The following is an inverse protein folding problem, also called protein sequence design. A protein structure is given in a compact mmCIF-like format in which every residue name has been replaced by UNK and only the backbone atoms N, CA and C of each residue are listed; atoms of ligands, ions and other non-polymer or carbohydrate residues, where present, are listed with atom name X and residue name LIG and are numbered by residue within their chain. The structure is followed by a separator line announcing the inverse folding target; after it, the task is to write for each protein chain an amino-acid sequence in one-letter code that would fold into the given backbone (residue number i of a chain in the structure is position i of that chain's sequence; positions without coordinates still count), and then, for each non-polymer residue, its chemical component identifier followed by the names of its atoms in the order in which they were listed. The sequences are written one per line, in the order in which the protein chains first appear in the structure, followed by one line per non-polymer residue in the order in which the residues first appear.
data_IF_859870900736
#
_entry.id   IF_859870900736
#
_cell.length_a   1.000
_cell.length_b   1.000
_cell.length_c   1.000
_cell.angle_alpha   90.00
_cell.angle_beta   90.00
_cell.angle_gamma   90.00
#
_symmetry.space_group_name_H-M   'P 1'
#
loop_
_entity.id
_entity.type
_entity.pdbx_description
1 polymer ?
#
# COMPACT_ATOMS: atom_id res chain seq x y z
N UNK A 1 46.29 -11.11 50.15
CA UNK A 1 45.26 -10.14 49.10
C UNK A 1 45.49 -9.38 48.35
N UNK A 2 46.95 -9.11 47.73
CA UNK A 2 47.16 -8.31 46.59
C UNK A 2 46.62 -9.58 45.20
N UNK A 3 46.57 -10.89 45.22
CA UNK A 3 45.91 -12.13 43.87
C UNK A 3 44.47 -11.94 43.79
N UNK A 4 43.68 -11.62 44.61
CA UNK A 4 41.91 -11.47 44.77
C UNK A 4 41.82 -9.98 43.34
N UNK A 5 42.36 -8.97 43.94
CA UNK A 5 42.54 -7.72 43.02
C UNK A 5 42.88 -7.73 41.76
N UNK A 6 43.94 -8.63 41.08
CA UNK A 6 44.14 -9.16 39.52
C UNK A 6 42.91 -9.34 38.40
N UNK A 7 42.33 -10.26 40.02
CA UNK A 7 41.56 -11.21 38.96
C UNK A 7 40.35 -10.51 39.03
N UNK A 8 40.13 -10.09 40.00
CA UNK A 8 38.42 -8.94 40.09
C UNK A 8 38.75 -8.04 38.66
N UNK A 9 40.11 -7.46 38.44
CA UNK A 9 40.54 -6.47 37.20
C UNK A 9 40.55 -6.94 36.08
N UNK A 10 40.68 -8.49 35.76
CA UNK A 10 40.41 -8.73 34.40
C UNK A 10 39.51 -9.40 34.12
N UNK A 11 38.22 -9.42 34.94
CA UNK A 11 37.07 -9.35 34.73
C UNK A 11 36.12 -8.49 34.09
N UNK A 12 36.52 -7.62 34.19
CA UNK A 12 35.43 -6.11 34.00
C UNK A 12 35.78 -6.04 32.49
N UNK A 13 37.12 -6.71 31.70
CA UNK A 13 37.46 -6.55 30.23
C UNK A 13 36.82 -7.29 29.66
N UNK A 14 35.97 -8.03 29.81
CA UNK A 14 34.97 -9.38 29.20
C UNK A 14 33.51 -8.57 28.16
N UNK A 15 32.68 -7.82 28.52
CA UNK A 15 31.57 -7.70 28.15
C UNK A 15 31.18 -6.45 27.99
N UNK A 16 32.20 -5.67 26.32
CA UNK A 16 30.88 -4.47 25.90
C UNK A 16 31.40 -4.91 24.51
N UNK A 17 29.88 -5.94 23.98
CA UNK A 17 30.20 -6.95 22.84
C UNK A 17 29.04 -5.62 21.81
N UNK A 18 29.57 -4.77 21.61
CA UNK A 18 28.64 -3.10 20.92
C UNK A 18 28.40 -4.01 19.61
N UNK A 19 26.96 -4.89 18.99
CA UNK A 19 26.66 -5.42 18.04
C UNK A 19 26.35 -4.21 17.31
N UNK A 20 26.94 -4.43 16.89
CA UNK A 20 26.83 -3.01 15.59
C UNK A 20 25.65 -3.76 14.35
N UNK A 21 24.27 -3.41 14.67
CA UNK A 21 23.53 -3.76 14.36
C UNK A 21 23.71 -3.55 12.32
N UNK A 22 23.76 -4.12 11.48
CA UNK A 22 23.77 -4.42 9.96
C UNK A 22 22.64 -3.97 9.43
N UNK A 23 22.24 -3.15 9.53
CA UNK A 23 20.85 -2.34 8.43
C UNK A 23 20.99 -3.41 7.63
N UNK A 24 19.90 -4.09 7.26
CA UNK A 24 19.87 -5.58 6.50
C UNK A 24 18.29 -5.27 6.08
N UNK A 25 18.08 -5.40 4.61
CA UNK A 25 16.75 -5.21 4.01
C UNK A 25 16.15 -6.32 5.10
N UNK A 26 14.86 -6.55 5.28
CA UNK A 26 13.92 -7.15 5.75
C UNK A 26 12.72 -7.15 4.94
N UNK A 27 11.31 -8.27 4.97
CA UNK A 27 10.54 -8.08 4.83
C UNK A 27 9.18 -7.68 5.96
N UNK A 28 8.64 -7.06 5.93
CA UNK A 28 7.37 -6.60 6.85
C UNK A 28 6.04 -6.80 5.85
N UNK A 29 5.41 -7.27 6.72
CA UNK A 29 3.80 -7.65 6.49
C UNK A 29 3.33 -6.98 7.75
N UNK A 30 2.40 -5.59 6.97
CA UNK A 30 1.73 -4.61 8.32
C UNK A 30 0.87 -3.89 7.72
N UNK A 31 0.38 -3.41 8.16
CA UNK A 31 -0.84 -2.05 7.76
C UNK A 31 -0.36 -0.82 7.30
N UNK A 32 -0.82 -0.40 6.65
CA UNK A 32 -0.49 1.14 6.01
C UNK A 32 -1.81 1.81 5.91
N UNK A 33 -1.33 3.36 6.14
CA UNK A 33 -2.55 4.24 6.25
C UNK A 33 -2.00 5.88 5.46
N UNK A 34 -2.43 5.82 4.61
CA UNK A 34 -1.85 6.81 3.54
C UNK A 34 -2.08 8.24 3.69
N UNK A 35 -3.09 8.54 4.81
CA UNK A 35 -3.22 9.78 5.11
C UNK A 35 -2.52 10.15 6.66
N UNK A 36 -1.79 9.20 7.15
CA UNK A 36 -0.69 9.66 8.14
C UNK A 36 0.57 9.37 7.97
N UNK A 37 0.63 8.84 6.60
CA UNK A 37 2.66 8.07 6.41
C UNK A 37 2.30 7.01 7.47
N UNK A 38 1.63 5.77 7.62
CA UNK A 38 1.97 5.46 8.95
C UNK A 38 2.00 3.98 8.34
N UNK A 39 2.87 2.91 9.14
CA UNK A 39 3.45 1.62 8.56
C UNK A 39 3.34 0.97 10.10
N UNK A 40 2.18 0.03 10.24
CA UNK A 40 2.05 -0.61 11.18
C UNK A 40 2.44 -2.09 11.24
N UNK A 41 3.64 -2.87 12.15
CA UNK A 41 4.02 -4.01 11.81
C UNK A 41 4.12 -4.64 13.15
N UNK A 42 2.69 -5.80 13.34
CA UNK A 42 3.07 -6.69 14.24
C UNK A 42 4.34 -7.44 14.13
N UNK A 43 5.73 -7.48 15.11
CA UNK A 43 6.34 -8.33 15.27
C UNK A 43 6.15 -9.32 16.53
N UNK A 44 6.00 -10.73 15.73
CA UNK A 44 5.57 -11.51 16.41
C UNK A 44 7.22 -12.27 17.35
N UNK A 45 6.83 -12.64 18.67
CA UNK A 45 7.66 -12.84 19.48
C UNK A 45 7.61 -14.29 20.06
N UNK A 46 8.32 -15.51 19.85
CA UNK A 46 7.14 -16.52 20.29
C UNK A 46 7.28 -16.71 22.29
N UNK A 47 8.32 -15.41 22.85
CA UNK A 47 8.31 -15.59 23.99
C UNK A 47 7.77 -14.31 25.24
N UNK A 48 7.70 -13.36 24.17
CA UNK A 48 6.65 -11.95 24.87
C UNK A 48 5.85 -12.00 23.71
N UNK A 49 4.99 -11.08 24.44
CA UNK A 49 3.58 -10.41 23.87
C UNK A 49 4.14 -9.85 22.84
N UNK A 50 3.12 -9.62 21.93
CA UNK A 50 3.38 -9.09 20.13
C UNK A 50 3.44 -8.19 20.42
N UNK A 51 4.59 -7.29 19.53
CA UNK A 51 4.82 -5.68 19.81
C UNK A 51 4.51 -5.18 18.64
N UNK A 52 3.85 -4.21 18.88
CA UNK A 52 3.54 -3.33 17.43
C UNK A 52 4.28 -2.08 17.38
N UNK A 53 4.96 -2.46 16.11
CA UNK A 53 6.15 -1.58 15.96
C UNK A 53 5.30 -0.27 14.68
N UNK A 54 5.66 0.46 14.58
CA UNK A 54 4.68 1.95 13.55
C UNK A 54 5.81 2.96 13.39
N UNK A 55 5.85 2.71 11.81
CA UNK A 55 6.92 3.62 11.37
C UNK A 55 6.25 4.50 10.04
N UNK A 56 7.09 5.62 10.21
CA UNK A 56 6.85 6.39 9.04
C UNK A 56 7.01 5.98 7.20
N UNK A 57 6.67 5.95 6.45
CA UNK A 57 7.15 5.07 5.14
C UNK A 57 7.72 6.36 4.34
N UNK A 58 8.90 5.94 4.11
CA UNK A 58 9.72 6.23 2.64
C UNK A 58 9.28 5.54 1.91
N UNK A 59 8.71 5.60 0.17
CA UNK A 59 8.85 5.28 -0.92
C UNK A 59 9.33 5.83 -1.72
N UNK A 60 10.45 5.35 -2.50
CA UNK A 60 11.11 6.13 -3.59
C UNK A 60 11.11 6.07 -5.16
N UNK A 61 10.15 5.01 -4.99
CA UNK A 61 9.84 4.36 -6.57
C UNK A 61 8.64 4.91 -6.82
N UNK A 62 7.68 5.28 -6.10
CA UNK A 62 6.22 5.82 -5.89
C UNK A 62 5.18 4.77 -6.73
N UNK A 63 6.08 3.48 -6.69
CA UNK A 63 4.80 2.24 -6.67
C UNK A 63 4.07 2.34 -5.76
N UNK A 64 4.07 2.68 -4.40
CA UNK A 64 3.26 2.39 -3.10
C UNK A 64 1.74 3.74 -4.39
N UNK A 65 2.13 4.44 -4.09
CA UNK A 65 1.12 5.42 -4.84
C UNK A 65 0.46 5.30 -6.02
N UNK A 66 0.98 4.68 -6.66
CA UNK A 66 0.38 3.65 -7.85
C UNK A 66 -0.71 2.84 -7.96
N UNK A 67 -0.25 1.98 -6.66
CA UNK A 67 -0.67 0.97 -6.30
C UNK A 67 -2.79 1.50 -5.70
N UNK A 68 -2.28 2.19 -4.29
CA UNK A 68 -2.78 3.69 -4.16
C UNK A 68 -4.12 4.51 -4.85
N UNK A 69 -3.72 4.74 -5.96
CA UNK A 69 -5.07 5.17 -6.95
C UNK A 69 -5.15 4.22 -8.06
N UNK A 70 -4.74 2.47 -7.91
CA UNK A 70 -5.46 1.46 -8.93
C UNK A 70 -6.30 1.07 -7.53
N UNK A 71 -6.22 1.31 -6.55
CA UNK A 71 -7.46 0.50 -5.32
C UNK A 71 -8.55 2.04 -5.63
N UNK A 72 -7.94 3.06 -5.21
CA UNK A 72 -8.90 3.67 -5.04
C UNK A 72 -10.33 4.39 -6.33
N UNK A 73 -9.42 3.94 -7.61
CA UNK A 73 -9.98 3.69 -9.05
C UNK A 73 -10.93 3.02 -8.92
N UNK A 74 -10.91 1.41 -8.45
CA UNK A 74 -11.62 0.29 -8.34
C UNK A 74 -12.41 -0.11 -7.58
N UNK A 75 -12.15 0.05 -6.37
CA UNK A 75 -12.47 -0.36 -5.40
C UNK A 75 -12.71 0.98 -4.49
N UNK A 76 -12.67 1.83 -4.84
CA UNK A 76 -13.37 3.26 -3.73
C UNK A 76 -12.20 3.34 -2.73
N UNK A 77 -11.06 3.39 -2.23
CA UNK A 77 -10.08 3.09 -1.81
C UNK A 77 -10.00 4.33 -1.20
N UNK A 78 -10.11 5.23 -0.39
CA UNK A 78 -9.40 6.29 0.12
C UNK A 78 -8.00 6.34 1.00
N UNK A 79 -7.62 7.86 1.26
CA UNK A 79 -6.24 7.83 1.70
C UNK A 79 -6.18 7.58 3.75
N UNK A 80 -7.60 7.62 4.18
CA UNK A 80 -8.03 7.11 5.46
C UNK A 80 -7.84 5.44 5.84
N UNK A 81 -7.73 4.74 4.57
CA UNK A 81 -8.07 3.28 4.16
C UNK A 81 -7.30 2.45 4.87
N UNK A 82 -7.03 1.83 5.70
CA UNK A 82 -6.17 0.53 6.03
C UNK A 82 -6.11 -0.35 5.35
N UNK A 83 -4.63 -0.37 4.21
CA UNK A 83 -4.45 -1.47 3.24
C UNK A 83 -2.97 -2.06 3.66
N UNK A 84 -3.26 -3.39 3.75
CA UNK A 84 -2.12 -4.33 3.89
C UNK A 84 -1.08 -4.50 2.94
N UNK A 85 0.00 -4.22 3.38
CA UNK A 85 1.42 -4.49 2.66
C UNK A 85 2.48 -5.51 3.29
N UNK A 86 2.55 -6.49 2.01
CA UNK A 86 4.12 -6.91 2.55
C UNK A 86 5.21 -6.06 1.30
N UNK A 87 5.86 -5.59 2.30
CA UNK A 87 7.05 -4.91 2.15
C UNK A 87 8.43 -5.34 2.32
N UNK A 88 9.35 -5.08 1.39
CA UNK A 88 11.07 -5.52 1.35
C UNK A 88 11.58 -4.26 2.27
N UNK A 89 11.91 -3.39 3.03
CA UNK A 89 12.80 -2.87 3.36
C UNK A 89 13.75 -2.32 4.53
N UNK A 90 14.04 -1.15 4.75
CA UNK A 90 15.13 -1.35 5.95
C UNK A 90 14.60 -0.27 6.52
N UNK A 91 14.36 -0.23 7.94
CA UNK A 91 14.12 0.72 9.39
C UNK A 91 15.24 1.38 9.89
N UNK A 92 15.34 2.39 9.51
CA UNK A 92 16.04 3.46 10.10
C UNK A 92 16.18 3.78 11.58
N UNK A 93 17.22 3.98 12.53
CA UNK A 93 16.85 4.47 13.72
C UNK A 93 16.24 5.85 14.12
N UNK A 94 15.62 6.27 13.12
CA UNK A 94 14.40 7.36 13.53
C UNK A 94 13.13 6.92 13.11
N UNK A 95 13.23 5.74 13.13
CA UNK A 95 11.70 5.01 12.80
C UNK A 95 11.12 4.92 11.16
N UNK A 96 12.07 5.26 10.30
CA UNK A 96 11.62 5.34 8.88
C UNK A 96 11.74 4.43 8.25
N UNK A 97 10.80 3.41 7.68
CA UNK A 97 10.56 2.72 6.73
C UNK A 97 10.96 2.97 5.03
N UNK A 98 12.33 3.01 5.01
CA UNK A 98 12.25 3.09 3.67
C UNK A 98 12.27 1.70 2.68
N UNK A 99 10.82 1.96 1.84
CA UNK A 99 10.93 0.77 1.04
C UNK A 99 11.68 0.90 0.00
N UNK A 100 12.38 -0.70 -0.34
CA UNK A 100 12.57 -1.11 -1.90
C UNK A 100 12.07 -1.80 -2.91
N UNK A 101 11.35 -2.63 -2.35
CA UNK A 101 10.25 -3.51 -3.50
C UNK A 101 8.54 -3.70 -2.42
N UNK A 102 8.03 -3.30 -3.01
CA UNK A 102 6.55 -3.80 -2.83
C UNK A 102 6.37 -5.67 -3.24
N UNK A 103 6.25 -6.73 -2.53
CA UNK A 103 6.16 -7.76 -2.75
C UNK A 103 4.74 -8.34 -2.87
N UNK A 104 3.76 -7.77 -2.06
CA UNK A 104 2.10 -7.94 -2.26
C UNK A 104 1.58 -6.97 -1.37
N UNK A 105 0.07 -6.60 -2.11
CA UNK A 105 -0.74 -6.01 -1.62
C UNK A 105 -2.39 -6.15 -1.20
N UNK A 106 -3.05 -6.36 -0.48
CA UNK A 106 -4.42 -6.29 0.22
C UNK A 106 -5.21 -5.49 0.03
N UNK A 107 -6.54 -5.27 -0.28
CA UNK A 107 -7.17 -4.24 -0.86
C UNK A 107 -7.98 -4.36 0.81
N UNK A 108 -8.30 -3.66 1.13
CA UNK A 108 -9.21 -3.58 2.51
C UNK A 108 -10.66 -4.33 1.99
N UNK A 109 -10.87 -5.48 3.01
CA UNK A 109 -12.27 -6.79 2.69
C UNK A 109 -13.36 -5.67 2.84
N UNK A 110 -13.67 -4.55 3.49
CA UNK A 110 -14.88 -3.94 3.08
C UNK A 110 -15.01 -3.00 2.00
N UNK A 111 -14.17 -3.09 1.40
CA UNK A 111 -14.31 -2.16 -0.46
C UNK A 111 -14.16 -3.18 -1.31
N UNK A 112 -13.87 -5.22 -0.83
CA UNK A 112 -14.28 -5.60 -1.91
C UNK A 112 -15.82 -6.32 -1.70
N UNK A 113 -16.45 -6.29 -0.78
CA UNK A 113 -17.50 -6.85 -0.56
C UNK A 113 -18.13 -5.27 -0.41
N UNK A 114 -18.34 -3.90 -0.90
CA UNK A 114 -18.85 -3.15 -1.05
C UNK A 114 -20.58 -2.87 -0.77
N UNK A 115 -20.83 -3.95 -1.61
CA UNK A 115 -22.45 -4.06 -1.12
C UNK A 115 -23.20 -4.66 -0.23
N UNK A 116 -22.24 -5.44 0.65
CA UNK A 116 -22.69 -6.31 1.47
C UNK A 116 -22.38 -5.15 2.83
N UNK A 117 -21.51 -4.33 2.94
CA UNK A 117 -21.76 -2.84 3.33
C UNK A 117 -22.73 -1.39 3.19
N UNK A 118 -23.78 -1.75 2.03
CA UNK A 118 -24.48 -0.85 1.64
C UNK A 118 -24.12 0.52 0.91
N UNK A 119 -22.55 0.43 0.89
CA UNK A 119 -21.81 1.63 -0.04
C UNK A 119 -21.09 0.93 -1.68
N UNK A 120 -22.02 0.72 -2.42
CA UNK A 120 -21.32 0.80 -3.77
C UNK A 120 -20.79 2.15 -4.27
N UNK A 121 -19.48 1.80 -4.88
CA UNK A 121 -18.77 2.75 -5.75
C UNK A 121 -19.34 3.11 -6.98
N UNK A 122 -19.29 4.14 -7.64
CA UNK A 122 -19.32 4.56 -8.87
C UNK A 122 -18.49 4.32 -9.44
N UNK A 123 -19.23 3.30 -10.19
CA UNK A 123 -17.99 3.04 -11.73
C UNK A 123 -18.34 4.31 -12.40
N UNK A 124 -17.64 5.22 -12.63
CA UNK A 124 -17.19 6.11 -13.78
C UNK A 124 -16.16 5.25 -14.86
N UNK A 125 -16.78 4.32 -15.60
CA UNK A 125 -15.71 4.35 -17.02
C UNK A 125 -15.27 5.51 -17.78
N UNK A 126 -13.83 5.99 -17.43
CA UNK A 126 -13.91 6.63 -18.54
C UNK A 126 -12.58 6.17 -19.86
N UNK A 127 -13.71 6.16 -20.62
CA UNK A 127 -13.36 5.78 -22.28
C UNK A 127 -12.13 6.29 -22.29
N UNK A 128 -10.78 6.20 -22.63
CA UNK A 128 -9.44 6.94 -22.86
C UNK A 128 -9.67 6.47 -24.40
N UNK A 129 -10.00 7.52 -25.24
CA UNK A 129 -9.51 7.84 -26.60
C UNK A 129 -8.36 8.28 -26.89
N UNK A 130 -7.69 6.90 -27.70
CA UNK A 130 -6.23 7.01 -28.07
C UNK A 130 -6.60 8.10 -29.01
N UNK A 131 -5.83 9.32 -28.94
CA UNK A 131 -5.76 10.09 -30.52
C UNK A 131 -4.05 9.52 -31.12
N UNK A 132 -5.01 8.91 -32.54
CA UNK A 132 -3.75 8.74 -33.22
C UNK A 132 -4.10 9.18 -35.00
N UNK A 133 -3.94 10.05 -35.13
CA UNK A 133 -3.91 11.10 -36.53
C UNK A 133 -3.81 9.87 -37.78
N UNK A 134 -4.78 10.30 -38.36
CA UNK A 134 -3.80 9.57 -39.96
C UNK A 134 -5.40 10.02 -40.87
N UNK A 135 -4.47 10.65 -42.03
CA UNK A 135 -5.11 11.71 -42.73
C UNK A 135 -6.27 10.88 -43.82
N UNK A 136 -7.07 11.50 -44.21
CA UNK A 136 -7.73 11.53 -45.83
C UNK A 136 -8.79 10.81 -46.35
N UNK A 137 -9.62 11.70 -46.91
CA UNK A 137 -10.62 11.13 -48.19
C UNK A 137 -12.11 10.90 -47.93
N UNK A 138 -12.72 11.69 -47.63
CA UNK A 138 -13.77 11.83 -48.75
C UNK A 138 -15.09 11.13 -49.34
N UNK A 139 -15.87 11.08 -49.14
CA UNK A 139 -17.28 10.26 -49.91
C UNK A 139 -18.70 11.13 -48.44
N UNK A 140 -19.94 12.21 -48.99
CA UNK A 140 -21.19 12.29 -48.74
C UNK A 140 -21.75 10.65 -48.87
N UNK A 141 -22.81 10.46 -47.76
CA UNK A 141 -24.17 10.13 -47.86
C UNK A 141 -24.84 10.01 -46.99
N UNK A 142 -25.85 11.27 -46.49
CA UNK A 142 -27.18 10.88 -46.60
C UNK A 142 -27.88 9.74 -45.55
N UNK A 143 -28.62 10.03 -44.71
CA UNK A 143 -30.21 9.61 -44.40
C UNK A 143 -30.18 9.67 -42.61
N UNK A 144 -30.97 10.55 -42.53
CA UNK A 144 -31.85 10.23 -41.08
C UNK A 144 -33.06 9.61 -41.98
N UNK A 145 -34.02 8.36 -41.24
CA UNK A 145 -34.87 8.88 -40.48
C UNK A 145 -35.55 8.19 -39.49
N UNK A 146 -36.37 8.50 -38.53
CA UNK A 146 -37.89 8.06 -38.14
C UNK A 146 -37.89 7.33 -37.24
N UNK A 147 -38.27 8.22 -36.37
CA UNK A 147 -38.86 8.18 -34.40
C UNK A 147 -39.96 7.02 -35.05
N UNK A 148 -40.23 6.25 -33.67
CA UNK A 148 -41.29 5.15 -33.71
C UNK A 148 -41.59 5.23 -32.34
N UNK A 149 -42.38 6.43 -31.80
CA UNK A 149 -43.42 6.21 -30.68
C UNK A 149 -44.42 5.34 -31.06
N UNK A 150 -45.03 4.42 -30.42
CA UNK A 150 -46.50 3.79 -30.27
C UNK A 150 -46.70 4.11 -28.87
N UNK A 151 -47.64 4.65 -28.54
CA UNK A 151 -48.71 4.65 -27.42
C UNK A 151 -49.72 3.53 -27.61
N UNK A 152 -50.24 2.75 -26.27
CA UNK A 152 -51.70 1.85 -26.09
C UNK A 152 -52.68 3.09 -26.54
N UNK A 153 -53.50 2.47 -26.30
CA UNK A 153 -55.35 2.66 -26.04
C UNK A 153 -55.83 2.46 -28.07
N UNK A 154 -57.02 2.67 -27.69
CA UNK A 154 -58.03 1.72 -27.39
C UNK A 154 -59.78 1.71 -27.79
N UNK A 155 -60.06 0.51 -27.25
CA UNK A 155 -61.82 0.51 -27.95
C UNK A 155 -61.76 -0.32 -29.14
#
# INVERSE_FOLDING_TARGET
MKKILLVIMMLTMSVIGFSKSKITDKTYKGDYTRATNTFTYIKDNLVFPNKTLTFTVKDNSGLMDRIYDFMKQKYGVEDSDIVTFDVKGTVSKNGVLTIKKILNYQIPEYKLHASDFGTTPSSTSTTQENSETTTTNDSSNLNNPGSFFNQETGN
#
